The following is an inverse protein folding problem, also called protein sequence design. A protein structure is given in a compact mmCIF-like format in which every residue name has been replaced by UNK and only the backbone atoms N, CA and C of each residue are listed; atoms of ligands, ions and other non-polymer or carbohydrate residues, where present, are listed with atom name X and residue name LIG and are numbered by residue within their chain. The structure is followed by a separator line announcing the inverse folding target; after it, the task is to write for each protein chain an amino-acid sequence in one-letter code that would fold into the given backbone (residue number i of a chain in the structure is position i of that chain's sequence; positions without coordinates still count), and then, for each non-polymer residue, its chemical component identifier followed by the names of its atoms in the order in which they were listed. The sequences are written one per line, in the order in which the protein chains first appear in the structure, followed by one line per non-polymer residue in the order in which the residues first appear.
data_IF_110705973289
#
_entry.id   IF_110705973289
#
_cell.length_a   1.000
_cell.length_b   1.000
_cell.length_c   1.000
_cell.angle_alpha   90.00
_cell.angle_beta   90.00
_cell.angle_gamma   90.00
#
_symmetry.space_group_name_H-M   'P 1'
#
loop_
_entity.id
_entity.type
_entity.pdbx_description
1 polymer ?
#
# COMPACT_ATOMS: atom_id res chain seq x y z
N UNK A 1 -16.43 12.88 -11.78
CA UNK A 1 -15.29 12.95 -11.13
C UNK A 1 -15.27 12.33 -10.26
N UNK A 2 -15.83 12.67 -8.89
CA UNK A 2 -15.61 11.89 -7.84
C UNK A 2 -16.06 10.32 -7.66
N UNK A 3 -16.95 9.72 -8.54
CA UNK A 3 -16.91 8.07 -8.72
C UNK A 3 -15.99 7.90 -9.83
N UNK A 4 -14.96 8.38 -10.49
CA UNK A 4 -13.86 7.92 -11.19
C UNK A 4 -12.34 8.00 -10.24
N UNK A 5 -12.41 8.44 -9.29
CA UNK A 5 -11.48 8.70 -8.15
C UNK A 5 -11.80 7.20 -7.59
N UNK A 6 -12.90 7.57 -7.37
CA UNK A 6 -13.53 6.22 -5.85
C UNK A 6 -13.48 4.58 -7.18
N UNK A 7 -13.14 4.55 -8.27
CA UNK A 7 -13.04 3.67 -8.62
C UNK A 7 -11.66 3.22 -8.97
N UNK A 8 -10.45 3.70 -8.71
CA UNK A 8 -8.90 4.29 -8.76
C UNK A 8 -8.55 3.51 -7.00
N UNK A 9 -9.86 4.09 -5.83
CA UNK A 9 -9.11 3.59 -4.84
C UNK A 9 -9.41 2.16 -4.33
N UNK A 10 -7.89 1.75 -4.25
CA UNK A 10 -7.36 -0.10 -3.67
C UNK A 10 -6.62 0.12 -2.61
N UNK A 11 -6.93 -0.75 -1.78
CA UNK A 11 -6.28 -0.69 -0.36
C UNK A 11 -4.53 -1.48 -0.54
N UNK A 12 -4.11 -1.97 0.46
CA UNK A 12 -2.84 -2.24 0.55
C UNK A 12 -2.77 -3.95 0.02
N UNK A 13 -1.91 -4.73 -0.78
CA UNK A 13 -2.13 -6.04 -1.13
C UNK A 13 -1.70 -7.18 0.15
N UNK A 14 -2.39 -7.54 0.17
CA UNK A 14 -2.27 -8.81 1.57
C UNK A 14 -2.91 -9.98 0.88
N UNK A 15 -1.38 -11.48 0.80
CA UNK A 15 -1.95 -12.42 0.07
C UNK A 15 -0.62 -13.41 0.55
N UNK A 16 -0.93 -14.27 0.94
CA UNK A 16 -0.02 -16.13 0.96
C UNK A 16 -0.06 -16.44 -0.63
N UNK A 17 1.71 -16.12 -1.00
CA UNK A 17 1.84 -16.37 -2.16
C UNK A 17 2.49 -17.68 -2.52
N UNK A 18 3.36 -18.02 -1.58
CA UNK A 18 4.00 -19.73 -1.56
C UNK A 18 3.38 -20.14 -0.22
N UNK A 19 2.51 -21.13 0.07
CA UNK A 19 2.10 -22.08 1.53
C UNK A 19 3.22 -22.21 2.66
N UNK A 20 4.67 -22.69 1.89
CA UNK A 20 5.66 -23.54 3.16
C UNK A 20 7.38 -23.22 2.64
N UNK A 21 7.83 -22.46 3.65
CA UNK A 21 9.34 -22.71 3.33
C UNK A 21 10.02 -23.06 4.27
N UNK A 22 11.36 -23.12 4.57
CA UNK A 22 11.78 -23.72 5.68
C UNK A 22 13.16 -23.02 5.07
N UNK A 23 13.95 -22.54 6.22
CA UNK A 23 15.74 -21.84 6.60
C UNK A 23 16.74 -22.97 6.49
N UNK A 24 17.59 -23.34 5.86
CA UNK A 24 18.91 -23.44 5.88
C UNK A 24 20.13 -22.73 5.89
N UNK A 25 20.66 -21.60 6.76
CA UNK A 25 21.94 -20.89 6.65
C UNK A 25 22.47 -21.51 7.43
N UNK A 26 23.63 -20.85 7.60
CA UNK A 26 24.74 -21.06 8.25
C UNK A 26 24.93 -20.30 9.71
N UNK A 27 24.33 -19.67 10.17
CA UNK A 27 23.81 -19.20 11.22
C UNK A 27 22.61 -19.62 12.25
N UNK A 28 22.23 -20.84 11.39
CA UNK A 28 21.54 -21.71 12.21
C UNK A 28 22.15 -22.84 12.99
N UNK A 29 21.45 -23.15 14.56
CA UNK A 29 22.12 -24.10 14.75
C UNK A 29 22.06 -25.62 14.16
N UNK A 30 20.83 -26.25 13.26
CA UNK A 30 20.83 -27.09 12.91
C UNK A 30 20.62 -26.98 11.03
N UNK A 31 21.89 -25.96 10.93
CA UNK A 31 22.39 -25.98 9.95
C UNK A 31 23.02 -27.59 8.98
N UNK A 32 22.63 -27.93 7.84
CA UNK A 32 23.21 -28.44 7.09
C UNK A 32 23.47 -28.42 5.95
N UNK A 33 25.42 -28.60 5.55
CA UNK A 33 25.85 -28.04 4.35
C UNK A 33 25.39 -28.36 3.44
N UNK A 34 24.95 -30.10 3.02
CA UNK A 34 24.57 -30.66 1.92
C UNK A 34 23.10 -30.31 1.78
N UNK A 35 22.75 -29.17 2.71
CA UNK A 35 21.16 -29.18 1.83
C UNK A 35 21.25 -27.55 1.49
N UNK A 36 20.22 -27.63 0.45
CA UNK A 36 20.24 -25.98 0.14
C UNK A 36 20.32 -24.69 0.79
N UNK A 37 20.91 -23.94 0.60
CA UNK A 37 21.49 -22.84 1.43
C UNK A 37 19.86 -21.67 1.65
N UNK A 38 19.20 -21.62 2.07
CA UNK A 38 18.19 -20.71 2.08
C UNK A 38 17.95 -20.16 3.49
N UNK A 39 17.14 -18.05 2.91
CA UNK A 39 17.08 -17.60 4.18
C UNK A 39 15.49 -17.11 3.85
N UNK A 40 15.15 -17.17 4.84
CA UNK A 40 13.65 -16.49 5.12
C UNK A 40 13.63 -14.76 5.95
N UNK A 41 13.35 -14.16 5.07
CA UNK A 41 13.31 -12.35 5.34
C UNK A 41 11.73 -11.56 5.40
N UNK A 42 11.71 -11.67 6.34
CA UNK A 42 10.81 -10.47 6.78
C UNK A 42 10.98 -8.93 6.72
N UNK A 43 11.13 -8.37 5.75
CA UNK A 43 11.43 -7.05 5.13
C UNK A 43 9.79 -6.22 5.12
N UNK A 44 10.48 -5.03 6.14
CA UNK A 44 9.06 -4.00 6.24
C UNK A 44 9.26 -2.40 5.67
N UNK A 45 8.38 -2.23 4.71
CA UNK A 45 9.03 -0.75 4.46
C UNK A 45 8.80 0.32 5.63
N UNK A 46 9.87 1.21 6.09
CA UNK A 46 9.61 2.11 7.24
C UNK A 46 8.39 3.22 6.64
N UNK A 47 7.51 3.40 7.34
CA UNK A 47 6.45 4.42 6.99
C UNK A 47 6.49 4.36 5.67
N UNK A 48 5.60 3.17 4.94
CA UNK A 48 5.47 3.18 3.54
C UNK A 48 4.14 4.75 2.68
N UNK A 49 3.41 5.02 3.74
CA UNK A 49 2.20 5.57 3.77
C UNK A 49 3.22 7.56 3.38
N UNK A 50 3.92 7.40 4.93
CA UNK A 50 4.67 8.60 4.88
C UNK A 50 5.58 8.63 3.42
N UNK A 51 6.59 8.23 3.10
CA UNK A 51 7.05 8.23 1.93
C UNK A 51 5.77 8.05 0.99
N UNK A 52 5.02 7.84 0.24
CA UNK A 52 4.16 8.08 -0.69
C UNK A 52 3.97 9.54 -0.40
N UNK A 53 3.22 9.71 1.04
CA UNK A 53 2.54 11.23 0.92
C UNK A 53 3.69 12.45 0.73
N UNK A 54 5.30 11.69 0.71
CA UNK A 54 6.46 12.93 0.70
C UNK A 54 6.84 13.00 -0.84
N UNK A 55 5.77 12.40 -1.75
CA UNK A 55 5.84 12.51 -3.40
C UNK A 55 5.08 13.80 -3.72
N UNK A 56 4.84 13.78 -5.00
CA UNK A 56 4.40 14.74 -5.47
C UNK A 56 2.80 14.31 -5.79
N UNK A 57 1.90 14.98 -4.78
CA UNK A 57 0.32 14.61 -4.71
C UNK A 57 -0.68 15.81 -5.41
N UNK A 58 -1.77 14.80 -5.79
CA UNK A 58 -2.80 16.25 -6.78
C UNK A 58 -2.91 17.70 -5.52
N UNK A 59 -3.02 18.41 -6.19
CA UNK A 59 -3.34 19.88 -5.14
C UNK A 59 -4.92 20.41 -5.68
N UNK A 60 -4.89 20.65 -7.40
CA UNK A 60 -5.47 21.92 -7.54
C UNK A 60 -5.88 21.34 -8.93
N UNK A 61 -7.21 22.23 -9.78
CA UNK A 61 -7.15 22.71 -10.76
C UNK A 61 -7.17 21.18 -12.08
N UNK A 62 -8.07 20.58 -11.37
CA UNK A 62 -9.07 19.59 -12.21
C UNK A 62 -9.73 19.22 -13.23
N UNK A 63 -9.23 19.28 -14.81
CA UNK A 63 -9.55 18.92 -15.64
C UNK A 63 -9.49 17.88 -16.17
N UNK A 64 -10.83 17.26 -17.26
CA UNK A 64 -10.77 16.25 -18.08
C UNK A 64 -10.09 17.08 -19.10
N UNK A 65 -8.86 15.98 -19.61
CA UNK A 65 -7.93 15.98 -20.67
C UNK A 65 -8.38 15.24 -21.67
N UNK A 66 -7.75 15.69 -23.06
CA UNK A 66 -8.21 14.66 -24.27
C UNK A 66 -7.07 13.50 -24.24
N UNK A 67 -7.42 12.18 -24.36
CA UNK A 67 -7.09 10.80 -24.29
C UNK A 67 -5.96 11.04 -25.12
N UNK A 68 -5.24 11.58 -25.77
CA UNK A 68 -4.36 11.57 -26.98
C UNK A 68 -2.67 11.18 -26.35
N UNK A 69 -2.57 10.62 -24.74
CA UNK A 69 -1.10 9.93 -24.69
C UNK A 69 -1.42 8.97 -25.24
N UNK A 70 0.09 8.49 -25.20
CA UNK A 70 0.59 7.65 -25.91
C UNK A 70 1.48 6.72 -24.91
N UNK A 71 1.94 5.51 -24.79
CA UNK A 71 3.03 4.66 -24.20
C UNK A 71 4.17 5.46 -23.52
N UNK A 72 4.76 5.79 -24.73
CA UNK A 72 5.54 6.68 -25.15
C UNK A 72 5.92 7.91 -23.79
N UNK A 73 4.41 8.40 -24.51
CA UNK A 73 4.41 9.83 -23.66
C UNK A 73 4.51 9.68 -22.18
N UNK A 74 3.54 8.60 -21.91
CA UNK A 74 3.53 8.27 -20.15
C UNK A 74 4.89 7.41 -19.36
N UNK A 75 5.48 6.93 -20.43
CA UNK A 75 7.50 6.53 -19.84
C UNK A 75 8.04 8.02 -20.00
N UNK A 76 8.23 8.64 -20.72
CA UNK A 76 8.81 9.98 -20.44
C UNK A 76 8.07 11.28 -19.41
N UNK A 77 6.88 10.84 -18.77
CA UNK A 77 6.64 11.92 -18.00
C UNK A 77 7.45 11.45 -16.30
N UNK A 78 7.50 13.15 -16.20
CA UNK A 78 8.40 13.03 -15.23
C UNK A 78 7.22 12.95 -13.52
N UNK A 79 7.51 12.14 -12.42
CA UNK A 79 6.92 11.99 -11.24
C UNK A 79 7.35 13.02 -11.25
N UNK A 80 7.76 14.25 -11.10
CA UNK A 80 8.03 15.49 -10.11
C UNK A 80 8.06 16.35 -11.11
N UNK A 81 7.30 16.48 -12.27
CA UNK A 81 5.92 17.37 -12.92
C UNK A 81 4.90 18.19 -12.26
N UNK A 82 4.88 19.32 -12.12
CA UNK A 82 3.82 20.31 -11.65
C UNK A 82 2.53 19.89 -12.33
N UNK A 83 2.68 18.91 -12.95
CA UNK A 83 1.16 18.56 -13.64
C UNK A 83 1.40 16.98 -13.79
N UNK A 84 0.21 16.13 -12.86
CA UNK A 84 -0.13 15.02 -12.48
C UNK A 84 -1.11 14.67 -13.66
N UNK A 85 -1.31 13.12 -13.35
CA UNK A 85 -2.85 12.45 -14.13
C UNK A 85 -3.05 11.44 -13.43
N UNK A 86 -4.68 11.08 -13.33
CA UNK A 86 -5.12 9.89 -13.14
C UNK A 86 -5.77 9.62 -14.49
N UNK A 87 -5.33 8.24 -14.95
CA UNK A 87 -5.77 7.39 -16.15
C UNK A 87 -6.78 6.78 -15.90
N UNK A 88 -7.98 6.25 -16.59
CA UNK A 88 -8.81 5.22 -17.07
C UNK A 88 -8.20 4.17 -18.16
N UNK A 89 -7.87 2.82 -18.25
CA UNK A 89 -7.26 2.36 -19.26
C UNK A 89 -7.51 0.94 -19.67
N UNK A 90 -7.28 0.18 -20.44
CA UNK A 90 -7.33 -1.14 -20.40
C UNK A 90 -5.94 -1.35 -20.96
N UNK A 91 -5.67 -2.36 -20.06
CA UNK A 91 -4.39 -2.46 -19.24
C UNK A 91 -3.90 -4.64 -19.96
N UNK A 92 -3.55 -4.91 -21.00
CA UNK A 92 -3.17 -6.52 -21.49
C UNK A 92 -2.07 -6.63 -20.39
N UNK A 93 -2.25 -8.09 -20.20
CA UNK A 93 -1.31 -8.96 -19.21
C UNK A 93 -0.42 -10.18 -19.98
N UNK A 94 0.76 -9.64 -21.13
CA UNK A 94 1.45 -10.83 -21.52
C UNK A 94 1.75 -11.86 -20.74
N UNK A 95 1.76 -13.28 -21.51
CA UNK A 95 1.58 -14.84 -21.11
C UNK A 95 2.67 -14.33 -20.60
N UNK A 96 3.67 -14.03 -21.38
CA UNK A 96 5.36 -14.93 -21.07
C UNK A 96 5.81 -13.99 -20.01
N UNK A 97 5.01 -13.32 -19.44
CA UNK A 97 4.74 -12.16 -17.88
C UNK A 97 4.88 -13.07 -16.56
N UNK A 98 3.50 -14.17 -17.17
CA UNK A 98 3.11 -15.26 -15.86
C UNK A 98 4.18 -15.83 -14.80
N UNK A 99 5.24 -15.88 -15.38
CA UNK A 99 6.07 -16.97 -14.75
C UNK A 99 6.43 -15.87 -13.73
N UNK A 100 7.15 -14.89 -14.60
CA UNK A 100 7.83 -13.96 -13.31
C UNK A 100 7.12 -13.13 -12.54
N UNK A 101 5.83 -13.06 -12.48
CA UNK A 101 5.01 -12.22 -11.73
C UNK A 101 3.78 -12.96 -11.35
N UNK A 102 4.05 -14.43 -11.38
CA UNK A 102 3.30 -15.15 -10.34
C UNK A 102 3.46 -14.59 -9.23
N UNK A 103 4.09 -14.63 -8.34
CA UNK A 103 4.56 -14.16 -6.97
C UNK A 103 3.15 -12.82 -6.12
N UNK A 104 3.49 -11.97 -7.15
CA UNK A 104 3.17 -10.45 -7.04
C UNK A 104 2.47 -10.01 -8.33
N UNK A 105 1.48 -10.40 -8.67
CA UNK A 105 0.59 -9.68 -9.93
C UNK A 105 0.63 -8.07 -9.83
N UNK A 106 0.70 -7.81 -11.14
CA UNK A 106 0.70 -6.03 -11.24
C UNK A 106 -0.88 -5.95 -10.98
N UNK A 107 -1.24 -4.48 -11.23
CA UNK A 107 -2.79 -3.91 -10.50
C UNK A 107 -3.79 -4.92 -10.30
N UNK A 108 -3.99 -5.03 -8.78
CA UNK A 108 -4.79 -5.69 -8.04
C UNK A 108 -6.10 -4.65 -8.78
N UNK A 109 -7.39 -6.11 -8.29
CA UNK A 109 -8.84 -5.43 -8.91
C UNK A 109 -9.35 -5.91 -7.69
N UNK A 110 -10.64 -5.02 -6.86
CA UNK A 110 -11.84 -5.36 -6.13
C UNK A 110 -12.47 -6.58 -7.06
N UNK A 111 -12.68 -7.43 -6.35
CA UNK A 111 -13.58 -8.45 -7.46
C UNK A 111 -13.68 -9.72 -6.51
N UNK A 112 -14.92 -10.34 -6.44
CA UNK A 112 -15.09 -11.62 -5.82
C UNK A 112 -14.51 -12.43 -6.20
N UNK A 113 -13.67 -13.51 -5.62
CA UNK A 113 -12.68 -14.68 -5.75
C UNK A 113 -13.76 -15.74 -6.19
N UNK A 114 -13.32 -16.78 -6.54
CA UNK A 114 -13.86 -18.12 -6.97
C UNK A 114 -14.45 -18.47 -5.91
N UNK A 115 -15.70 -18.90 -6.60
CA UNK A 115 -16.65 -19.51 -4.72
C UNK A 115 -16.81 -18.81 -4.06
N UNK A 116 -16.34 -17.48 -3.99
CA UNK A 116 -17.08 -16.05 -2.72
C UNK A 116 -17.94 -15.00 -3.22
N UNK A 117 -18.39 -14.80 -2.77
CA UNK A 117 -19.73 -13.33 -3.21
C UNK A 117 -19.21 -11.81 -2.66
N UNK A 118 -18.19 -11.98 -1.81
CA UNK A 118 -17.73 -10.96 -0.92
C UNK A 118 -16.58 -10.33 -1.93
N UNK A 119 -16.43 -8.98 -2.56
CA UNK A 119 -15.33 -8.46 -3.04
C UNK A 119 -13.90 -8.65 -2.42
N UNK A 120 -13.17 -9.16 -3.03
CA UNK A 120 -11.41 -8.76 -2.06
C UNK A 120 -10.51 -8.25 -2.89
N UNK A 121 -9.52 -7.97 -2.52
CA UNK A 121 -8.61 -7.19 -3.41
C UNK A 121 -7.46 -8.29 -4.08
N UNK A 122 -7.70 -8.63 -5.41
CA UNK A 122 -6.87 -9.76 -5.41
C UNK A 122 -6.28 -9.33 -6.47
N UNK A 123 -4.51 -9.69 -6.70
CA UNK A 123 -3.42 -9.64 -7.83
C UNK A 123 -4.09 -11.24 -8.55
N UNK A 124 -3.97 -10.50 -9.78
CA UNK A 124 -4.51 -11.57 -10.97
C UNK A 124 -3.65 -11.59 -12.38
N UNK A 125 -3.34 -12.36 -13.02
CA UNK A 125 -2.36 -11.95 -14.49
C UNK A 125 -3.78 -11.56 -15.52
N UNK A 126 -4.76 -11.26 -14.81
CA UNK A 126 -5.84 -11.08 -16.13
C UNK A 126 -5.85 -10.14 -16.83
N UNK A 127 -5.67 -9.43 -18.01
CA UNK A 127 -6.63 -8.09 -18.74
C UNK A 127 -6.94 -6.80 -18.19
N UNK A 128 -7.03 -5.99 -17.53
CA UNK A 128 -7.42 -5.23 -16.40
C UNK A 128 -8.34 -4.04 -17.78
N UNK A 129 -9.63 -4.21 -17.19
CA UNK A 129 -10.50 -3.12 -18.24
C UNK A 129 -11.09 -1.99 -17.88
N UNK A 130 -11.20 -0.54 -18.04
CA UNK A 130 -11.33 0.16 -17.02
C UNK A 130 -10.52 0.57 -15.71
N UNK A 131 -9.64 0.30 -16.13
CA UNK A 131 -8.86 0.46 -14.62
C UNK A 131 -8.26 1.95 -14.25
N UNK A 132 -8.79 2.50 -13.53
CA UNK A 132 -8.53 4.02 -12.56
C UNK A 132 -6.96 3.74 -12.07
N UNK A 133 -5.94 4.59 -12.44
CA UNK A 133 -4.58 4.72 -11.72
C UNK A 133 -4.15 5.92 -11.41
N UNK A 134 -3.42 6.16 -11.07
CA UNK A 134 -1.88 7.14 -10.91
C UNK A 134 -1.22 6.86 -12.15
N UNK A 135 -0.31 8.11 -12.69
CA UNK A 135 0.72 7.51 -14.17
C UNK A 135 1.55 7.35 -13.82
N UNK A 136 2.18 7.47 -12.43
CA UNK A 136 3.89 6.79 -11.94
C UNK A 136 3.22 5.35 -11.86
N UNK A 137 2.00 4.77 -11.40
CA UNK A 137 2.05 3.54 -10.99
C UNK A 137 1.69 3.14 -12.52
N UNK A 138 1.01 4.04 -13.72
CA UNK A 138 0.75 3.37 -14.75
C UNK A 138 2.27 3.32 -15.51
N UNK A 139 3.14 3.88 -15.27
CA UNK A 139 4.42 4.09 -15.99
C UNK A 139 5.43 2.98 -15.55
N UNK A 140 5.23 2.65 -13.88
CA UNK A 140 5.80 1.37 -13.65
C UNK A 140 5.23 0.31 -14.31
N UNK A 141 4.06 -0.22 -14.43
CA UNK A 141 3.11 -0.91 -15.32
C UNK A 141 3.76 -1.77 -16.34
N UNK A 142 4.09 -0.32 -17.47
CA UNK A 142 4.40 -0.29 -18.59
C UNK A 142 5.60 -0.93 -18.43
N UNK A 143 6.68 -0.28 -17.61
CA UNK A 143 8.24 -0.31 -17.73
C UNK A 143 8.26 -1.94 -17.08
N UNK A 144 7.23 -2.65 -16.47
CA UNK A 144 7.38 -3.94 -16.04
C UNK A 144 6.73 -4.92 -17.04
N UNK A 145 6.44 -4.41 -18.22
CA UNK A 145 5.79 -5.38 -19.36
C UNK A 145 4.39 -5.49 -19.70
N UNK A 146 3.59 -4.81 -18.71
CA UNK A 146 2.18 -4.68 -19.20
C UNK A 146 1.42 -3.99 -20.68
N UNK A 147 0.91 -4.11 -21.38
CA UNK A 147 0.45 -3.16 -22.55
C UNK A 147 -0.86 -2.74 -22.11
N UNK A 148 -0.39 -1.34 -22.74
CA UNK A 148 -1.41 -0.35 -22.78
C UNK A 148 -2.18 -0.23 -23.98
N UNK A 149 -3.45 -0.88 -23.97
CA UNK A 149 -4.51 -1.00 -25.08
C UNK A 149 -5.08 0.00 -25.07
N UNK A 150 -6.11 1.02 -24.23
CA UNK A 150 -6.91 1.77 -24.57
C UNK A 150 -6.41 2.54 -23.47
N UNK A 151 -6.96 4.28 -23.63
CA UNK A 151 -7.15 5.18 -22.75
C UNK A 151 -8.23 5.36 -23.17
N UNK A 152 -9.27 5.46 -21.81
CA UNK A 152 -10.79 5.84 -21.94
C UNK A 152 -10.96 7.13 -21.43
N UNK A 153 -9.94 7.98 -20.18
CA UNK A 153 -10.43 8.93 -19.91
C UNK A 153 -9.11 9.51 -19.20
N UNK A 154 -8.91 10.89 -19.30
CA UNK A 154 -7.74 11.49 -18.77
C UNK A 154 -8.07 12.55 -17.48
N UNK A 155 -7.56 12.31 -16.49
CA UNK A 155 -7.88 13.27 -15.40
C UNK A 155 -6.92 14.07 -15.19
N UNK A 156 -6.37 15.48 -15.97
CA UNK A 156 -5.02 16.27 -15.40
C UNK A 156 -5.62 16.98 -14.43
N UNK A 157 -4.42 17.22 -13.17
CA UNK A 157 -4.22 18.23 -12.06
C UNK A 157 -2.97 18.86 -11.71
N UNK A 158 -2.70 20.20 -11.18
CA UNK A 158 -1.71 20.56 -10.22
C UNK A 158 -1.38 19.50 -9.60
N UNK A 159 -0.20 19.37 -9.41
CA UNK A 159 0.21 18.80 -8.53
C UNK A 159 1.66 19.01 -7.81
N UNK A 160 2.31 18.71 -6.66
CA UNK A 160 3.31 18.98 -6.09
C UNK A 160 3.63 18.02 -4.56
N UNK A 161 4.68 18.47 -3.60
CA UNK A 161 5.60 17.74 -2.86
C UNK A 161 4.97 18.35 -1.12
N UNK A 162 3.54 19.09 -1.18
CA UNK A 162 3.25 19.63 -0.53
C UNK A 162 2.62 19.12 1.38
N UNK A 163 2.99 17.96 1.14
CA UNK A 163 3.02 17.45 2.48
C UNK A 163 4.29 16.70 3.65
N UNK A 164 5.19 17.12 2.47
CA UNK A 164 6.78 16.16 2.24
C UNK A 164 7.34 16.96 3.58
N UNK A 165 7.00 18.60 4.22
CA UNK A 165 7.94 18.98 4.60
C UNK A 165 7.37 18.61 6.07
N UNK A 166 5.97 18.49 6.10
CA UNK A 166 5.44 17.78 7.19
C UNK A 166 5.69 16.01 8.00
N UNK A 167 5.65 15.53 6.51
CA UNK A 167 6.18 13.97 6.73
C UNK A 167 7.92 14.36 7.22
N UNK A 168 8.64 14.92 6.91
CA UNK A 168 9.91 15.23 7.02
C UNK A 168 10.22 15.36 8.51
N UNK A 169 9.33 16.57 9.09
CA UNK A 169 9.96 17.00 10.30
C UNK A 169 8.85 16.48 11.25
N UNK A 170 7.71 15.18 11.46
CA UNK A 170 7.07 13.99 12.02
C UNK A 170 8.39 13.02 12.24
N UNK A 171 9.23 12.63 10.79
CA UNK A 171 9.47 11.82 10.98
C UNK A 171 11.03 12.21 12.01
N UNK A 172 11.60 13.40 11.62
CA UNK A 172 12.36 14.06 12.31
C UNK A 172 12.59 13.98 13.83
N UNK A 173 11.24 14.46 14.24
CA UNK A 173 10.78 14.17 15.74
C UNK A 173 11.02 13.05 16.40
N UNK A 174 9.81 11.97 15.67
CA UNK A 174 10.03 10.38 15.41
C UNK A 174 11.30 9.95 15.58
N UNK A 175 12.43 10.22 15.36
CA UNK A 175 13.90 9.74 15.35
C UNK A 175 14.52 10.22 16.61
N UNK A 176 14.12 11.07 17.26
CA UNK A 176 14.57 11.75 18.17
C UNK A 176 13.97 11.79 19.64
N UNK A 177 12.84 11.39 19.33
CA UNK A 177 11.90 10.78 20.74
C UNK A 177 12.22 9.38 21.33
N UNK A 178 12.28 8.89 22.35
CA UNK A 178 12.97 7.88 23.47
C UNK A 178 11.58 7.12 23.54
N UNK A 179 10.42 8.43 24.14
CA UNK A 179 9.55 7.80 24.59
C UNK A 179 8.60 6.89 23.41
N UNK A 180 8.43 5.78 23.94
CA UNK A 180 6.93 5.14 22.70
C UNK A 180 5.73 5.78 23.17
N UNK A 181 5.68 6.39 24.11
CA UNK A 181 4.10 7.17 23.66
C UNK A 181 4.25 8.33 22.80
N UNK A 182 5.46 9.16 22.87
CA UNK A 182 5.65 10.09 21.63
C UNK A 182 6.37 9.47 20.27
N UNK A 183 6.55 8.76 20.12
CA UNK A 183 6.58 7.80 19.18
C UNK A 183 6.03 7.27 18.00
N UNK A 184 4.75 6.71 18.73
CA UNK A 184 3.07 6.52 18.41
C UNK A 184 2.69 7.29 17.80
N UNK A 185 2.41 8.67 18.93
CA UNK A 185 2.22 10.03 18.25
C UNK A 185 2.34 10.34 17.41
N UNK A 186 3.79 10.78 16.87
CA UNK A 186 4.10 11.08 15.42
C UNK A 186 3.67 10.31 14.39
N UNK A 187 3.64 8.85 14.73
CA UNK A 187 3.68 7.91 13.68
C UNK A 187 1.76 8.47 13.68
N UNK A 188 0.93 8.18 14.30
CA UNK A 188 -0.29 8.35 14.10
C UNK A 188 -0.74 10.06 13.94
N UNK A 189 0.07 11.20 13.81
CA UNK A 189 -0.01 12.07 13.25
C UNK A 189 0.27 12.20 11.41
N UNK A 190 1.12 11.49 11.05
CA UNK A 190 1.45 10.53 9.94
C UNK A 190 0.31 10.16 9.33
N UNK A 191 0.00 8.90 9.72
CA UNK A 191 -0.96 7.73 9.60
C UNK A 191 -2.37 8.41 9.47
N UNK A 192 -3.20 9.87 10.52
CA UNK A 192 -4.18 10.00 10.43
C UNK A 192 -4.15 10.74 9.11
N UNK A 193 -3.63 11.47 8.48
CA UNK A 193 -3.88 12.11 7.22
C UNK A 193 -4.67 11.34 5.94
N UNK A 194 -3.71 10.58 5.71
CA UNK A 194 -3.97 9.24 5.16
C UNK A 194 -5.86 9.08 5.17
N UNK A 195 -5.86 8.58 6.14
CA UNK A 195 -7.25 7.79 7.19
C UNK A 195 -7.99 8.76 6.78
N UNK A 196 -7.94 10.09 7.32
CA UNK A 196 -9.09 11.25 6.62
C UNK A 196 -9.29 11.58 5.29
N UNK A 197 -8.34 11.68 4.21
CA UNK A 197 -8.78 11.36 3.19
C UNK A 197 -9.10 10.45 2.60
N UNK A 198 -8.78 9.33 3.12
CA UNK A 198 -10.14 7.99 2.70
C UNK A 198 -11.20 7.72 3.42
N UNK A 199 -11.85 8.72 4.37
CA UNK A 199 -12.62 8.34 5.12
C UNK A 199 -14.15 8.87 4.70
N UNK A 200 -14.85 7.61 4.23
CA UNK A 200 -16.48 6.98 3.74
C UNK A 200 -17.20 8.11 4.57
N UNK A 201 -18.00 9.32 3.81
CA UNK A 201 -18.58 10.17 4.41
C UNK A 201 -20.39 9.46 3.93
N UNK A 202 -20.46 8.54 3.49
CA UNK A 202 -21.55 7.72 2.98
C UNK A 202 -22.13 6.72 3.90
N UNK A 203 -20.77 6.66 5.09
CA UNK A 203 -20.99 5.48 5.90
C UNK A 203 -21.66 6.32 7.36
N UNK A 204 -21.49 7.39 7.37
CA UNK A 204 -21.94 8.02 8.62
C UNK A 204 -23.54 8.21 9.07
N UNK A 205 -23.11 7.85 10.18
CA UNK A 205 -25.03 7.72 10.59
C UNK A 205 -25.36 8.66 11.73
N UNK A 206 -26.28 9.13 11.72
CA UNK A 206 -26.58 9.86 13.15
C UNK A 206 -27.36 8.92 14.15
N UNK A 207 -27.03 8.68 15.25
CA UNK A 207 -27.25 8.06 16.40
C UNK A 207 -27.98 9.27 17.37
N UNK A 208 -29.15 8.51 17.87
CA UNK A 208 -30.00 9.41 18.47
C UNK A 208 -30.79 8.08 19.87
N UNK A 209 -30.05 8.56 20.62
CA UNK A 209 -30.96 7.86 22.02
C UNK A 209 -32.14 8.15 22.28
N UNK A 210 -33.12 7.07 22.84
CA UNK A 210 -34.36 7.35 23.09
C UNK A 210 -34.82 6.51 24.18
N UNK A 211 -35.44 7.24 25.35
CA UNK A 211 -35.75 6.34 26.58
C UNK A 211 -37.33 6.43 26.75
N UNK A 212 -38.26 6.73 25.78
CA UNK A 212 -39.72 7.04 26.00
C UNK A 212 -39.92 6.49 24.91
N UNK A 213 -41.22 5.83 24.38
CA UNK A 213 -42.00 5.09 23.50
C UNK A 213 -42.60 6.03 22.03
N UNK A 214 -42.62 7.79 22.61
CA UNK A 214 -42.80 8.49 21.78
C UNK A 214 -41.90 8.99 20.89
N UNK A 215 -40.81 9.55 21.47
CA UNK A 215 -39.80 9.84 20.96
C UNK A 215 -39.00 8.17 20.23
N UNK A 216 -39.42 7.33 20.63
CA UNK A 216 -38.77 6.18 19.13
C UNK A 216 -39.91 5.78 18.04
N UNK A 217 -40.75 5.94 18.33
CA UNK A 217 -42.19 5.98 17.20
C UNK A 217 -41.56 7.23 16.30
N UNK A 218 -41.71 8.50 16.96
CA UNK A 218 -40.77 9.65 16.05
C UNK A 218 -39.89 9.40 15.10
N UNK A 219 -38.91 8.90 15.59
CA UNK A 219 -37.42 8.70 15.34
C UNK A 219 -37.92 7.40 14.07
N UNK A 220 -38.42 6.24 14.50
CA UNK A 220 -38.78 4.97 13.53
C UNK A 220 -39.44 5.62 12.32
N UNK A 221 -40.25 6.44 12.41
CA UNK A 221 -41.32 7.18 10.89
C UNK A 221 -40.49 8.60 10.31
N UNK A 222 -39.23 8.37 10.62
CA UNK A 222 -38.52 9.16 9.59
C UNK A 222 -37.88 8.36 8.39
N UNK A 223 -38.00 9.07 7.40
CA UNK A 223 -37.74 7.97 5.58
C UNK A 223 -36.29 7.77 6.20
N UNK A 224 -35.89 8.49 6.27
CA UNK A 224 -34.28 8.10 6.87
C UNK A 224 -33.50 7.31 7.81
N UNK A 225 -34.75 6.73 8.42
CA UNK A 225 -34.44 5.19 9.68
C UNK A 225 -33.61 4.31 9.06
N UNK A 226 -32.48 3.93 9.55
CA UNK A 226 -32.21 2.59 9.04
C UNK A 226 -32.39 1.27 10.17
N UNK A 227 -31.97 1.36 11.55
CA UNK A 227 -32.37 0.39 12.40
C UNK A 227 -32.59 0.97 13.55
N UNK A 228 -32.68 0.16 14.86
CA UNK A 228 -32.76 0.63 16.12
C UNK A 228 -31.91 -0.50 17.15
N UNK A 229 -31.57 -0.40 17.76
CA UNK A 229 -30.61 -1.45 18.34
C UNK A 229 -31.50 -0.81 20.35
N UNK A 230 -32.00 -1.50 20.52
CA UNK A 230 -32.21 -1.86 22.31
C UNK A 230 -31.34 -2.51 23.25
N UNK A 231 -31.09 -1.46 24.24
CA UNK A 231 -30.17 -1.69 25.13
C UNK A 231 -30.93 -2.26 26.83
N UNK A 232 -31.60 -1.61 26.64
CA UNK A 232 -32.50 -1.79 28.21
C UNK A 232 -34.13 -1.33 27.41
N UNK A 233 -35.47 -1.79 28.67
CA UNK A 233 -36.46 -1.49 28.68
C UNK A 233 -37.05 -0.22 28.41
N UNK A 234 -35.48 0.79 28.87
CA UNK A 234 -36.23 2.54 28.75
C UNK A 234 -34.79 2.80 27.70
N UNK A 235 -33.94 2.15 27.22
CA UNK A 235 -33.07 2.92 26.30
C UNK A 235 -33.03 2.31 25.05
N UNK A 236 -32.80 2.84 23.91
CA UNK A 236 -33.12 2.40 22.55
C UNK A 236 -32.06 3.56 21.88
N UNK A 237 -31.37 2.95 21.09
CA UNK A 237 -30.42 3.24 20.08
C UNK A 237 -31.58 3.62 18.56
N UNK A 238 -31.77 5.02 17.98
CA UNK A 238 -32.41 4.84 16.56
C UNK A 238 -31.18 5.44 15.80
N UNK A 239 -30.37 4.34 14.74
CA UNK A 239 -29.54 4.49 13.60
C UNK A 239 -30.67 5.11 12.61
N UNK A 240 -30.14 6.51 12.22
CA UNK A 240 -30.73 7.10 11.20
C UNK A 240 -29.89 7.74 10.09
N UNK A 241 -30.09 7.10 8.25
CA UNK A 241 -28.97 7.90 7.61
C UNK A 241 -28.77 8.76 7.22
N UNK A 242 -27.73 9.97 6.82
CA UNK A 242 -27.58 11.47 7.05
C UNK A 242 -28.61 11.58 5.46
N UNK A 243 -29.85 12.62 5.31
CA UNK A 243 -30.39 12.41 4.26
C UNK A 243 -29.38 13.61 2.87
N UNK A 244 -28.91 14.51 3.90
CA UNK A 244 -27.71 15.07 2.14
C UNK A 244 -26.43 14.73 3.13
N UNK A 245 -25.19 14.27 2.05
CA UNK A 245 -23.90 14.24 2.25
C UNK A 245 -23.19 15.09 1.39
N UNK A 246 -22.45 15.94 2.16
CA UNK A 246 -21.53 16.89 1.74
C UNK A 246 -20.53 16.03 1.62
N UNK A 247 -19.85 16.06 0.15
CA UNK A 247 -18.20 15.67 -0.05
C UNK A 247 -17.22 16.24 0.13
N UNK A 248 -16.23 16.31 1.22
CA UNK A 248 -15.17 17.39 1.77
C UNK A 248 -14.26 16.65 1.78
N UNK A 249 -14.03 15.49 1.45
CA UNK A 249 -12.78 14.61 1.41
C UNK A 249 -11.87 14.76 0.39
N UNK A 250 -10.59 14.84 0.29
CA UNK A 250 -9.92 14.95 -0.32
C UNK A 250 -9.64 13.22 -0.57
N UNK A 251 -10.16 12.58 -1.43
CA UNK A 251 -10.30 10.71 -1.83
C UNK A 251 -8.80 10.79 -3.16
N UNK A 252 -8.83 11.95 -3.98
CA UNK A 252 -7.98 11.81 -5.06
C UNK A 252 -6.67 11.60 -4.30
N UNK A 253 -6.33 12.43 -2.84
CA UNK A 253 -4.99 12.01 -2.23
C UNK A 253 -4.69 10.85 -1.53
N UNK A 254 -5.78 10.30 -1.32
CA UNK A 254 -5.65 8.87 -0.72
C UNK A 254 -5.45 8.10 -1.62
N UNK A 255 -5.99 7.92 -2.83
CA UNK A 255 -6.18 7.17 -3.97
C UNK A 255 -4.80 7.13 -4.41
N UNK A 256 -4.17 8.41 -4.33
CA UNK A 256 -2.68 9.09 -5.37
C UNK A 256 -1.31 8.07 -4.32
N UNK A 257 -1.86 8.27 -2.71
CA UNK A 257 -1.04 7.88 -1.70
C UNK A 257 -0.85 6.44 -2.07
N UNK A 258 -2.04 5.56 -2.08
CA UNK A 258 -2.04 4.11 -2.19
C UNK A 258 -1.50 3.74 -3.86
N UNK A 259 -1.55 4.29 -4.78
CA UNK A 259 -0.91 4.10 -5.97
C UNK A 259 0.55 4.09 -5.90
N UNK A 260 1.46 5.33 -5.26
CA UNK A 260 2.49 5.49 -5.01
C UNK A 260 3.36 4.95 -4.22
N UNK A 261 2.64 4.23 -2.85
CA UNK A 261 2.97 3.29 -1.91
C UNK A 261 2.85 2.01 -2.81
N UNK A 262 2.21 1.72 -3.94
CA UNK A 262 2.65 0.19 -4.50
C UNK A 262 3.74 0.46 -5.41
N UNK A 263 4.33 1.41 -6.33
CA UNK A 263 5.21 1.45 -6.91
C UNK A 263 6.58 1.34 -6.24
N UNK A 264 6.24 2.02 -4.29
CA UNK A 264 8.07 1.90 -4.03
C UNK A 264 8.00 0.00 -3.93
N UNK A 265 6.77 -0.72 -3.55
CA UNK A 265 6.78 -2.19 -3.29
C UNK A 265 6.95 -2.98 -4.42
N UNK A 266 6.31 -2.86 -5.25
CA UNK A 266 6.48 -3.39 -6.92
C UNK A 266 8.08 -2.80 -7.18
N UNK A 267 8.42 -1.89 -7.17
CA UNK A 267 9.89 -1.36 -7.62
C UNK A 267 11.09 -2.48 -6.56
N UNK A 268 11.11 -2.25 -5.29
CA UNK A 268 11.63 -2.96 -4.88
C UNK A 268 11.76 -4.60 -5.01
N UNK A 269 10.50 -5.05 -5.44
CA UNK A 269 10.08 -6.35 -5.59
C UNK A 269 10.69 -6.90 -6.83
N UNK A 270 10.61 -6.32 -8.09
CA UNK A 270 10.73 -6.42 -9.26
C UNK A 270 11.75 -5.82 -9.99
N UNK A 271 12.30 -4.48 -9.61
CA UNK A 271 13.55 -3.81 -9.81
C UNK A 271 14.67 -3.76 -9.28
N UNK A 272 14.39 -4.43 -8.01
CA UNK A 272 15.80 -4.99 -7.12
C UNK A 272 16.08 -6.31 -7.00
N UNK A 273 14.85 -6.88 -5.91
CA UNK A 273 15.36 -8.09 -5.79
C UNK A 273 14.69 -9.27 -6.51
N UNK A 274 13.84 -9.06 -7.40
CA UNK A 274 13.80 -10.26 -8.56
C UNK A 274 15.20 -9.97 -9.53
N UNK A 275 15.21 -8.78 -9.75
CA UNK A 275 16.62 -8.79 -10.81
C UNK A 275 17.97 -9.01 -10.18
N UNK A 276 18.11 -8.96 -8.78
CA UNK A 276 19.47 -9.48 -7.70
C UNK A 276 19.70 -11.24 -7.92
N UNK A 277 18.13 -11.96 -7.96
CA UNK A 277 18.30 -12.88 -7.35
C UNK A 277 17.96 -13.96 -8.54
N UNK A 278 16.80 -13.28 -9.23
CA UNK A 278 16.21 -13.86 -10.38
C UNK A 278 15.18 -14.99 -9.75
N UNK A 279 15.56 -16.56 -10.37
CA UNK A 279 14.49 -17.38 -9.99
C UNK A 279 15.23 -18.30 -8.62
N UNK A 280 16.30 -17.46 -7.84
CA UNK A 280 16.66 -18.11 -6.68
C UNK A 280 15.64 -17.20 -5.40
N UNK A 281 14.65 -16.23 -5.67
CA UNK A 281 13.64 -16.03 -4.95
C UNK A 281 12.38 -15.82 -5.69
N UNK A 282 11.80 -16.55 -3.71
CA UNK A 282 10.28 -16.31 -3.94
C UNK A 282 9.54 -15.71 -2.93
N UNK A 283 8.46 -14.72 -3.10
CA UNK A 283 8.19 -14.30 -2.74
C UNK A 283 6.71 -15.03 -1.87
N UNK A 284 7.29 -15.17 -0.22
CA UNK A 284 6.26 -15.80 0.90
C UNK A 284 4.59 -15.68 0.88
N UNK A 285 4.73 -13.92 1.47
CA UNK A 285 3.68 -13.44 2.04
C UNK A 285 4.01 -12.20 1.83
N UNK A 286 2.85 -10.99 1.48
CA UNK A 286 3.27 -9.84 1.58
C UNK A 286 1.78 -8.87 2.73
N UNK A 287 1.88 -8.48 2.87
CA UNK A 287 1.21 -7.85 3.80
C UNK A 287 1.09 -6.11 3.51
N UNK A 288 0.41 -5.15 2.75
CA UNK A 288 0.80 -3.85 2.74
C UNK A 288 1.95 -3.11 2.13
N UNK A 289 3.01 -3.42 3.58
CA UNK A 289 4.29 -2.57 3.26
C UNK A 289 5.63 -3.98 3.92
N UNK A 290 4.67 -4.78 4.01
CA UNK A 290 5.98 -5.94 4.57
C UNK A 290 5.78 -6.88 3.44
N UNK A 291 7.10 -7.86 2.99
CA UNK A 291 7.31 -8.89 2.01
C UNK A 291 8.02 -10.02 3.74
N UNK A 292 7.40 -11.42 3.27
CA UNK A 292 8.44 -12.75 3.58
C UNK A 292 8.82 -13.04 2.04
N UNK A 293 10.40 -13.25 2.01
CA UNK A 293 11.07 -13.69 1.20
C UNK A 293 11.34 -15.48 1.71
N UNK A 294 11.61 -16.22 0.61
CA UNK A 294 12.76 -17.06 0.21
C UNK A 294 13.63 -17.18 -0.41
N UNK A 295 15.17 -16.70 -0.23
CA UNK A 295 16.18 -17.01 -0.74
C UNK A 295 17.10 -17.59 -0.56
N UNK A 296 17.63 -18.36 -1.87
CA UNK A 296 18.90 -18.89 -2.07
C UNK A 296 20.14 -18.15 -2.48
N UNK A 297 20.62 -18.02 -1.47
CA UNK A 297 22.25 -17.44 -1.92
C UNK A 297 22.80 -17.53 -0.80
N UNK A 298 24.32 -17.30 -0.60
CA UNK A 298 25.27 -17.36 0.19
C UNK A 298 25.24 -17.06 1.83
N UNK A 299 24.89 -16.03 1.18
CA UNK A 299 24.72 -15.30 2.87
C UNK A 299 24.02 -13.52 2.54
N UNK A 300 22.82 -13.67 2.90
CA UNK A 300 21.73 -12.77 2.43
C UNK A 300 22.23 -11.58 3.30
N UNK A 301 23.34 -11.81 4.59
CA UNK A 301 23.02 -10.57 5.61
C UNK A 301 24.43 -9.80 4.75
N UNK A 302 25.19 -10.55 4.06
CA UNK A 302 26.74 -10.26 2.87
C UNK A 302 25.51 -9.19 1.89
N UNK A 303 25.04 -9.88 1.30
CA UNK A 303 24.19 -9.23 0.30
C UNK A 303 23.20 -7.51 0.51
N UNK A 304 23.06 -7.82 1.71
CA UNK A 304 22.76 -6.49 2.48
C UNK A 304 23.72 -5.42 2.50
N UNK A 305 24.75 -5.70 3.18
CA UNK A 305 25.40 -5.08 3.31
C UNK A 305 26.49 -4.06 1.42
N UNK A 306 26.17 -4.73 0.47
CA UNK A 306 26.79 -3.98 -0.53
C UNK A 306 25.44 -2.79 -0.83
N UNK A 307 24.11 -3.15 -0.55
CA UNK A 307 23.22 -2.30 -0.87
C UNK A 307 22.52 -1.87 0.55
N UNK A 308 23.29 -1.07 1.54
CA UNK A 308 22.85 -0.68 2.72
C UNK A 308 21.80 0.67 2.66
N UNK A 309 21.57 0.95 0.97
CA UNK A 309 21.11 2.57 1.00
C UNK A 309 19.84 1.84 1.08
N UNK A 310 19.67 0.62 0.78
CA UNK A 310 18.11 0.03 0.92
C UNK A 310 17.32 -0.40 2.34
N UNK A 311 17.95 -0.62 2.36
CA UNK A 311 17.70 -1.27 4.34
C UNK A 311 17.91 -0.20 5.19
N UNK A 312 16.96 -0.30 6.37
CA UNK A 312 17.40 -0.24 7.63
C UNK A 312 17.72 -1.34 7.91
N UNK A 313 19.08 -1.02 8.89
CA UNK A 313 19.49 -1.97 9.63
C UNK A 313 19.59 -1.60 11.10
N UNK A 314 19.27 -0.49 11.06
CA UNK A 314 19.37 0.68 13.12
C UNK A 314 18.78 -0.06 14.22
N UNK A 315 17.94 -1.80 13.69
CA UNK A 315 17.41 -2.04 15.06
C UNK A 315 18.29 -3.65 15.49
N UNK A 316 19.29 -3.58 14.51
CA UNK A 316 20.09 -4.70 15.08
C UNK A 316 20.95 -4.83 15.86
N UNK A 317 21.44 -5.57 16.39
CA UNK A 317 22.45 -5.74 17.74
C UNK A 317 23.65 -4.94 17.34
N UNK A 318 24.50 -4.17 17.97
CA UNK A 318 25.45 -3.73 17.82
C UNK A 318 26.69 -4.32 17.46
N UNK A 319 26.38 -5.80 18.39
CA UNK A 319 27.71 -6.87 18.06
C UNK A 319 27.07 -7.72 17.24
N UNK A 320 26.11 -7.31 16.26
CA UNK A 320 25.11 -8.38 15.74
C UNK A 320 26.19 -9.64 15.19
N UNK A 321 26.38 -11.05 15.04
CA UNK A 321 27.17 -11.58 14.32
C UNK A 321 27.23 -11.39 12.37
N UNK A 322 26.29 -10.94 11.98
CA UNK A 322 26.34 -10.25 10.85
C UNK A 322 27.42 -9.50 10.19
N UNK A 323 27.87 -8.93 10.95
CA UNK A 323 28.48 -7.32 11.04
C UNK A 323 28.19 -6.17 10.04
N UNK A 324 26.72 -5.90 10.23
CA UNK A 324 25.74 -5.18 9.42
C UNK A 324 26.23 -3.89 10.31
N UNK A 325 26.52 -2.98 9.59
CA UNK A 325 26.26 -1.75 10.41
C UNK A 325 24.97 -0.99 10.57
N UNK A 326 24.95 -0.32 11.34
CA UNK A 326 23.56 0.21 11.98
C UNK A 326 23.21 1.73 11.66
N UNK A 327 23.03 1.56 10.48
CA UNK A 327 22.51 2.64 9.31
C UNK A 327 20.85 2.85 9.04
N UNK A 328 20.55 4.45 8.26
CA UNK A 328 18.98 4.06 8.08
C UNK A 328 18.02 4.66 9.05
N UNK A 329 17.95 4.52 10.38
CA UNK A 329 17.19 4.58 11.48
C UNK A 329 15.83 5.53 11.19
N UNK A 330 14.98 4.74 10.87
CA UNK A 330 13.56 5.12 10.49
C UNK A 330 13.34 6.20 9.54
N UNK A 331 14.43 6.22 8.52
CA UNK A 331 14.21 6.81 7.19
C UNK A 331 13.09 6.23 5.94
N UNK A 332 12.49 6.52 5.99
CA UNK A 332 11.18 6.29 5.11
C UNK A 332 11.32 5.66 3.78
N UNK A 333 10.21 4.70 3.51
CA UNK A 333 10.92 3.82 2.20
C UNK A 333 12.25 3.11 2.16
N UNK A 334 13.16 3.15 3.20
CA UNK A 334 13.84 1.94 3.50
C UNK A 334 13.17 0.52 3.92
N UNK A 335 14.07 -0.43 3.55
CA UNK A 335 13.00 -2.15 4.11
C UNK A 335 13.75 -1.97 5.25
N UNK A 336 12.95 -2.46 6.41
CA UNK A 336 13.80 -3.19 7.69
C UNK A 336 13.55 -4.56 7.73
N UNK A 337 14.68 -5.17 8.61
CA UNK A 337 14.22 -6.91 8.90
C UNK A 337 13.34 -6.33 10.07
N UNK A 338 11.89 -6.74 10.18
CA UNK A 338 11.44 -7.06 11.55
C UNK A 338 11.48 -7.93 12.02
N UNK A 339 12.19 -8.91 12.40
CA UNK A 339 13.08 -9.81 13.10
C UNK A 339 14.29 -8.96 13.72
N UNK A 340 14.89 -8.26 13.37
CA UNK A 340 15.72 -7.56 13.98
C UNK A 340 17.14 -8.16 13.97
N UNK A 341 17.05 -9.43 12.81
CA UNK A 341 18.15 -10.38 13.02
C UNK A 341 18.19 -11.48 13.83
N UNK A 342 16.97 -11.87 14.05
CA UNK A 342 16.46 -12.95 14.48
C UNK A 342 16.44 -13.87 13.42
N UNK A 343 17.14 -15.31 13.23
CA UNK A 343 16.53 -15.91 12.14
C UNK A 343 15.31 -16.57 11.78
N UNK A 344 14.55 -16.17 10.80
CA UNK A 344 13.06 -17.21 10.91
C UNK A 344 13.70 -18.53 10.19
N UNK A 345 12.61 -19.74 10.96
CA UNK A 345 12.80 -20.85 10.77
C UNK A 345 12.21 -21.46 9.93
N UNK A 346 11.16 -21.43 9.81
CA UNK A 346 9.42 -22.16 9.01
C UNK A 346 8.26 -20.78 8.81
#
# INVERSE_FOLDING_TARGET
MLFFIENGVRGGISQCCNRYAIANNKYMPNFNPDDEIKYLMYLDANNLYGYAMSKYLPLKDFVWSDNNLTTQDILKLSDESDVGYILEVDLDYPPDLHDKHSDFPLASENKPPPNCKEPRLLTTLEPKTKYVLHYSNLKLYLKLGLVLKKIHRVLKFFQSPWLKNYIDYNTKLRTKVINDFQKDFYKLMNNSIFGKTMENVRRRVDIRLCSTEEQARKLIAKSNFNRRIIFSENLMAVHLKKPNIKFFKQIHVGMTILDLSKVLMYSFHYEYMKHRYDSKIKLMYTDTDSFIYEIKTDDFYSDMKDDLNLYDTSDYDKNNVYNLLLVNKKVIGKMKDENKGNIMTE
#
